data_IF_661141123040
#
_entry.id   IF_661141123040
#
_cell.length_a   1.000
_cell.length_b   1.000
_cell.length_c   1.000
_cell.angle_alpha   90.00
_cell.angle_beta   90.00
_cell.angle_gamma   90.00
#
_symmetry.space_group_name_H-M   'P 1'
#
loop_
_entity.id
_entity.type
_entity.pdbx_description
1 polymer ?
#
# COMPACT_ATOMS: atom_id res chain seq x y z
N UNK A 1 5.71 -3.15 20.15
CA UNK A 1 4.66 -2.57 19.28
C UNK A 1 4.02 -3.69 18.41
N UNK A 2 2.68 -3.74 17.90
CA UNK A 2 1.78 -4.97 17.71
C UNK A 2 2.63 -4.77 15.76
N UNK A 3 3.08 -6.24 15.25
CA UNK A 3 3.77 -6.14 14.15
C UNK A 3 2.52 -5.80 13.34
N UNK A 4 3.19 -5.47 11.96
CA UNK A 4 1.87 -5.03 10.64
C UNK A 4 2.10 -6.70 9.94
N UNK A 5 0.86 -7.38 9.25
CA UNK A 5 -0.41 -6.45 9.76
C UNK A 5 -1.32 -7.08 10.66
N UNK A 6 -1.36 -6.58 11.84
CA UNK A 6 -2.19 -7.56 12.89
C UNK A 6 -2.71 -6.12 13.66
N UNK A 7 -4.20 -6.96 14.01
CA UNK A 7 -4.81 -5.93 15.48
C UNK A 7 -3.80 -4.93 15.50
N UNK A 8 -5.01 -3.47 15.46
CA UNK A 8 -3.69 -2.43 16.13
C UNK A 8 -3.34 -1.83 15.37
N UNK A 9 -2.96 -2.20 13.80
CA UNK A 9 -2.53 -1.85 12.83
C UNK A 9 -2.61 -0.01 12.69
N UNK A 10 -4.08 -0.14 12.41
CA UNK A 10 -5.42 0.52 11.73
C UNK A 10 -5.12 2.17 12.70
N UNK A 11 -4.78 1.38 14.01
CA UNK A 11 -5.00 2.37 15.08
C UNK A 11 -3.41 3.46 15.66
N UNK A 12 -2.36 2.80 15.20
CA UNK A 12 -1.16 2.85 15.38
C UNK A 12 -0.72 3.92 14.10
N UNK A 13 -1.23 3.42 12.56
CA UNK A 13 -1.67 4.46 11.32
C UNK A 13 -2.13 6.13 11.65
N UNK A 14 -3.15 5.53 12.27
CA UNK A 14 -4.09 6.82 12.59
C UNK A 14 -3.47 7.64 13.54
N UNK A 15 -2.60 7.26 14.81
CA UNK A 15 -1.87 8.22 15.83
C UNK A 15 -1.20 8.70 15.06
N UNK A 16 -0.15 7.88 14.43
CA UNK A 16 0.92 8.20 13.57
C UNK A 16 0.16 10.11 12.46
N UNK A 17 -0.51 9.34 12.19
CA UNK A 17 -1.09 11.02 10.80
C UNK A 17 -1.86 12.02 11.88
N UNK A 18 -1.88 11.71 12.98
CA UNK A 18 -2.99 12.88 13.98
C UNK A 18 -1.45 13.64 14.28
N UNK A 19 -0.66 13.04 14.37
CA UNK A 19 0.58 13.76 15.10
C UNK A 19 1.28 14.87 13.47
N UNK A 20 1.33 14.08 12.41
CA UNK A 20 1.77 14.56 11.34
C UNK A 20 0.69 15.97 11.13
N UNK A 21 -0.68 15.44 11.04
CA UNK A 21 -1.64 16.79 10.75
C UNK A 21 -1.31 17.69 12.11
N UNK A 22 -1.13 17.50 13.02
CA UNK A 22 -0.61 18.29 14.16
C UNK A 22 0.29 19.39 13.79
N UNK A 23 1.36 19.03 13.49
CA UNK A 23 2.30 19.38 13.20
C UNK A 23 2.24 20.04 11.68
N UNK A 24 2.17 19.89 10.26
CA UNK A 24 1.32 20.29 9.53
C UNK A 24 0.56 21.39 9.66
N UNK A 25 -0.28 22.03 10.44
CA UNK A 25 -1.02 23.19 10.69
C UNK A 25 0.52 24.07 11.02
N UNK A 26 1.42 24.22 11.81
CA UNK A 26 2.09 25.13 12.38
C UNK A 26 3.46 25.34 10.87
N UNK A 27 3.68 24.83 10.16
CA UNK A 27 5.07 24.45 9.45
C UNK A 27 4.46 24.18 7.93
N UNK A 28 5.18 25.81 7.38
CA UNK A 28 4.91 25.83 5.64
C UNK A 28 4.82 23.72 5.45
N UNK A 29 3.61 23.09 5.06
CA UNK A 29 3.96 21.92 4.19
C UNK A 29 3.15 21.86 3.06
N UNK A 30 4.28 20.40 2.28
CA UNK A 30 3.31 20.78 1.09
C UNK A 30 3.06 19.02 0.57
N UNK A 31 2.25 18.19 -0.11
CA UNK A 31 2.01 17.09 -0.39
C UNK A 31 0.97 16.56 0.61
N UNK A 32 1.29 15.65 0.72
CA UNK A 32 0.28 14.62 1.21
C UNK A 32 -0.02 14.93 2.69
N UNK A 33 1.11 14.71 3.42
CA UNK A 33 0.78 15.11 5.03
C UNK A 33 0.42 14.25 5.56
N UNK A 34 0.72 12.58 5.32
CA UNK A 34 0.04 11.67 6.19
C UNK A 34 0.99 10.38 5.85
N UNK A 35 0.98 9.41 6.64
CA UNK A 35 1.90 8.10 6.79
C UNK A 35 1.60 7.70 5.32
N UNK A 36 2.86 7.52 4.50
CA UNK A 36 3.16 6.34 3.02
C UNK A 36 3.46 4.87 3.70
N UNK A 37 2.73 3.44 2.98
CA UNK A 37 3.28 3.03 2.91
C UNK A 37 3.64 1.76 1.58
N UNK A 38 4.84 2.63 1.48
CA UNK A 38 5.35 2.05 -0.08
C UNK A 38 6.02 0.57 0.03
N UNK A 39 5.69 -0.58 -0.41
CA UNK A 39 6.21 -1.62 -0.02
C UNK A 39 7.36 -1.60 -0.93
N UNK A 40 7.08 -2.09 -1.69
CA UNK A 40 8.88 -2.38 -2.33
C UNK A 40 10.04 -1.05 -1.84
N UNK A 41 9.62 0.25 -0.72
CA UNK A 41 10.62 1.21 -0.56
C UNK A 41 11.01 0.74 0.59
N UNK A 42 9.76 -0.14 1.72
CA UNK A 42 10.23 -0.33 2.96
C UNK A 42 10.62 -1.99 3.28
N UNK A 43 11.98 -1.84 3.95
CA UNK A 43 12.43 -3.16 3.86
C UNK A 43 11.18 -3.74 4.74
N UNK A 44 10.72 -3.40 5.59
CA UNK A 44 10.01 -4.70 6.90
C UNK A 44 8.78 -4.72 6.12
N UNK A 45 8.15 -3.77 5.19
CA UNK A 45 7.22 -4.11 4.23
C UNK A 45 7.10 -5.04 3.09
N UNK A 46 8.47 -4.87 2.67
CA UNK A 46 8.96 -5.91 1.35
C UNK A 46 9.14 -7.55 1.82
N UNK A 47 9.66 -7.57 3.32
CA UNK A 47 9.91 -8.79 3.84
C UNK A 47 8.85 -9.42 4.28
N UNK A 48 7.74 -8.79 4.19
CA UNK A 48 6.54 -9.11 4.89
C UNK A 48 5.49 -9.35 3.70
N UNK A 49 5.98 -9.16 2.84
CA UNK A 49 4.97 -9.29 1.30
C UNK A 49 5.56 -10.19 1.28
N UNK A 50 6.90 -10.75 0.75
CA UNK A 50 7.81 -11.65 0.08
C UNK A 50 7.40 -13.21 1.09
N UNK A 51 6.84 -12.65 2.64
CA UNK A 51 6.55 -14.26 3.26
C UNK A 51 4.97 -14.19 3.00
N UNK A 52 4.66 -13.53 2.76
CA UNK A 52 3.08 -13.78 2.55
C UNK A 52 1.97 -13.10 3.24
N UNK A 53 3.01 -12.41 4.52
CA UNK A 53 2.13 -11.84 5.54
C UNK A 53 1.31 -10.67 5.74
N UNK A 54 1.65 -9.63 4.22
CA UNK A 54 1.15 -8.58 4.07
C UNK A 54 0.53 -9.26 2.40
N UNK A 55 -0.90 -8.68 2.12
CA UNK A 55 -1.35 -8.81 0.62
C UNK A 55 -1.94 -7.52 0.78
N UNK A 56 -2.28 -7.38 -0.52
CA UNK A 56 -3.31 -6.26 -1.25
C UNK A 56 -4.24 -5.88 -0.20
N UNK A 57 -5.20 -7.02 -0.21
CA UNK A 57 -6.34 -6.24 0.68
C UNK A 57 -5.57 -5.80 2.09
N UNK A 58 -4.74 -5.84 2.55
CA UNK A 58 -4.63 -5.20 3.89
C UNK A 58 -4.37 -3.51 3.42
N UNK A 59 -3.50 -3.45 2.41
CA UNK A 59 -3.13 -2.21 1.48
C UNK A 59 -4.09 -1.45 1.74
N UNK A 60 -5.20 -1.82 0.90
CA UNK A 60 -6.23 -1.16 0.09
C UNK A 60 -7.04 -0.80 1.81
N UNK A 61 -7.18 -1.84 2.89
CA UNK A 61 -7.70 -1.42 4.13
C UNK A 61 -7.01 -0.23 4.61
N UNK A 62 -5.93 -0.54 4.89
CA UNK A 62 -4.70 0.54 5.37
C UNK A 62 -5.59 1.98 4.42
N UNK A 63 -4.80 1.89 3.25
CA UNK A 63 -5.56 3.46 2.69
C UNK A 63 -6.94 4.02 2.82
N UNK A 64 -7.59 3.74 3.93
CA UNK A 64 -8.84 4.10 4.69
C UNK A 64 -8.18 4.96 5.60
N UNK A 65 -7.19 5.09 6.07
CA UNK A 65 -6.63 5.59 7.28
C UNK A 65 -4.87 6.60 7.25
N UNK A 66 -4.24 5.62 5.87
CA UNK A 66 -3.06 6.69 5.05
C UNK A 66 -3.47 7.14 3.74
N UNK A 67 -2.52 7.78 3.35
CA UNK A 67 -2.59 8.97 2.37
C UNK A 67 -2.44 8.06 0.74
N UNK A 68 -0.85 7.27 0.39
CA UNK A 68 -0.89 7.06 -0.74
C UNK A 68 -1.55 6.29 -1.55
N UNK A 69 -2.55 5.52 -0.98
CA UNK A 69 -3.47 4.99 -1.39
C UNK A 69 -2.36 3.14 -1.21
N UNK A 70 -3.06 2.41 -2.42
CA UNK A 70 -1.69 1.33 -2.73
C UNK A 70 -0.56 2.08 -3.61
N UNK A 71 0.55 1.87 -2.95
CA UNK A 71 2.57 2.31 -3.18
C UNK A 71 2.91 1.46 -3.36
N UNK A 72 3.89 1.38 -4.62
CA UNK A 72 5.46 0.31 -4.98
C UNK A 72 4.17 -1.03 -4.40
N UNK A 73 3.60 -1.73 -5.48
CA UNK A 73 2.99 -2.75 -5.22
C UNK A 73 3.34 -3.96 -6.48
N UNK A 74 3.88 -4.87 -6.24
CA UNK A 74 3.82 -5.20 -7.37
C UNK A 74 3.49 -6.69 -7.58
N UNK A 75 2.55 -6.98 -8.49
CA UNK A 75 1.18 -7.93 -8.58
C UNK A 75 1.42 -8.71 -9.67
N UNK A 76 0.85 -10.04 -9.51
CA UNK A 76 1.34 -10.91 -10.69
C UNK A 76 0.17 -10.35 -11.93
N UNK A 77 0.72 -10.27 -12.99
CA UNK A 77 -0.09 -9.67 -14.22
C UNK A 77 -0.82 -10.60 -14.72
N UNK A 78 -0.91 -11.67 -14.86
CA UNK A 78 -1.89 -12.82 -15.31
C UNK A 78 -3.07 -12.63 -14.48
N UNK A 79 -2.82 -12.87 -13.14
CA UNK A 79 -4.16 -12.61 -12.36
C UNK A 79 -4.88 -11.24 -12.45
N UNK A 80 -4.13 -10.24 -12.31
CA UNK A 80 -4.73 -8.80 -12.30
C UNK A 80 -5.10 -8.42 -13.80
N UNK A 81 -4.36 -9.23 -14.84
CA UNK A 81 -5.31 -8.71 -16.72
C UNK A 81 -6.14 -9.55 -16.79
N UNK A 82 -6.22 -10.65 -16.36
CA UNK A 82 -7.23 -11.90 -16.62
C UNK A 82 -9.02 -11.96 -16.62
N UNK A 83 -8.96 -10.72 -15.64
CA UNK A 83 -9.96 -10.29 -15.04
C UNK A 83 -10.35 -9.29 -14.03
N UNK A 84 -11.47 -9.17 -13.86
CA UNK A 84 -11.97 -8.12 -12.77
C UNK A 84 -10.77 -7.35 -11.82
N UNK A 85 -9.92 -8.36 -10.86
CA UNK A 85 -8.72 -7.36 -10.27
C UNK A 85 -8.65 -5.91 -10.13
N UNK A 86 -8.19 -5.33 -11.56
CA UNK A 86 -7.46 -4.22 -11.46
C UNK A 86 -9.00 -3.36 -11.59
N UNK A 87 -9.98 -3.55 -11.62
CA UNK A 87 -11.36 -2.97 -11.56
C UNK A 87 -11.63 -3.10 -10.43
N UNK A 88 -11.74 -4.00 -9.76
CA UNK A 88 -11.75 -4.48 -8.23
C UNK A 88 -11.40 -3.38 -7.30
N UNK A 89 -9.75 -3.20 -7.53
CA UNK A 89 -9.23 -2.47 -6.68
C UNK A 89 -9.49 -0.49 -7.14
N UNK A 90 -9.75 -0.23 -8.57
CA UNK A 90 -9.82 0.59 -8.69
C UNK A 90 -11.50 1.11 -8.17
N UNK A 91 -12.25 0.31 -8.00
CA UNK A 91 -13.86 0.69 -7.15
C UNK A 91 -13.49 0.80 -5.48
N UNK A 92 -12.57 -0.23 -4.90
CA UNK A 92 -12.50 -0.21 -3.63
C UNK A 92 -11.73 1.25 -3.35
N UNK A 93 -10.66 1.89 -4.49
CA UNK A 93 -10.08 2.81 -3.69
C UNK A 93 -10.93 4.34 -4.37
N UNK A 94 -11.39 4.07 -4.78
CA UNK A 94 -12.80 4.80 -5.47
C UNK A 94 -13.76 5.28 -4.41
N UNK A 95 -14.01 3.95 -4.04
CA UNK A 95 -14.99 4.31 -2.70
C UNK A 95 -14.11 4.82 -1.09
N UNK A 96 -13.45 4.19 -1.63
CA UNK A 96 -12.30 5.06 -0.56
C UNK A 96 -12.10 6.12 -0.36
N UNK A 97 -11.46 6.74 -1.34
CA UNK A 97 -11.63 8.29 -1.83
C UNK A 97 -12.66 9.36 -1.25
N UNK A 98 -13.71 8.95 -1.89
CA UNK A 98 -15.50 9.32 -1.36
C UNK A 98 -15.40 9.32 -0.02
N UNK A 99 -15.29 8.25 0.82
CA UNK A 99 -15.54 7.89 1.94
C UNK A 99 -14.51 8.85 2.69
N UNK A 100 -13.37 8.91 2.60
CA UNK A 100 -11.81 9.65 3.15
C UNK A 100 -12.17 11.72 2.83
N UNK A 101 -13.19 11.47 1.68
CA UNK A 101 -12.71 13.02 1.53
C UNK A 101 -11.26 13.14 1.04
N UNK A 102 -10.53 12.55 0.52
CA UNK A 102 -8.75 12.65 -0.14
C UNK A 102 -8.87 12.25 -1.18
N UNK A 103 -7.90 12.51 -2.02
CA UNK A 103 -7.74 11.57 -2.77
C UNK A 103 -6.06 11.09 -2.35
N UNK A 104 -6.55 9.23 -3.01
CA UNK A 104 -5.76 8.25 -3.04
C UNK A 104 -4.83 8.01 -4.41
N UNK A 105 -3.58 7.80 -4.15
CA UNK A 105 -2.89 7.53 -5.44
C UNK A 105 -2.97 5.55 -5.63
N UNK A 106 -2.35 4.75 -6.44
CA UNK A 106 -2.59 3.92 -6.82
C UNK A 106 -1.29 3.44 -8.01
N UNK A 107 -0.31 3.18 -7.29
CA UNK A 107 1.26 2.67 -8.07
C UNK A 107 1.35 1.18 -8.42
N UNK A 108 0.86 0.21 -9.15
CA UNK A 108 0.63 -1.20 -9.41
C UNK A 108 1.74 -1.14 -10.42
N UNK A 109 2.69 -2.05 -9.88
CA UNK A 109 3.73 -2.74 -10.76
C UNK A 109 3.10 -4.28 -11.26
N UNK A 110 3.13 -4.40 -12.77
CA UNK A 110 2.78 -5.62 -13.06
C UNK A 110 3.77 -7.59 -13.41
N UNK A 111 4.07 -7.86 -12.98
CA UNK A 111 5.36 -9.04 -13.32
C UNK A 111 4.89 -10.18 -13.28
N UNK A 112 5.20 -10.84 -14.36
CA UNK A 112 5.01 -12.26 -14.33
C UNK A 112 5.51 -12.93 -13.12
N UNK A 113 4.69 -14.04 -12.77
CA UNK A 113 5.11 -15.32 -12.10
C UNK A 113 4.61 -14.99 -10.36
N UNK A 114 4.64 -15.96 -9.70
CA UNK A 114 3.79 -16.32 -8.80
C UNK A 114 3.71 -15.41 -7.31
N UNK A 115 3.07 -15.40 -6.08
CA UNK A 115 3.25 -14.66 -5.14
C UNK A 115 4.59 -15.26 -4.45
N UNK A 116 5.55 -14.50 -4.08
CA UNK A 116 6.34 -14.71 -3.23
C UNK A 116 7.84 -14.52 -3.83
N UNK A 117 7.63 -14.54 -5.23
CA UNK A 117 8.70 -14.48 -6.55
C UNK A 117 9.29 -13.35 -6.39
N UNK A 118 11.01 -13.45 -6.57
CA UNK A 118 11.71 -12.15 -6.76
C UNK A 118 11.58 -11.46 -8.10
N UNK A 119 11.45 -10.17 -8.18
CA UNK A 119 11.38 -9.42 -9.07
C UNK A 119 12.26 -8.83 -9.44
N UNK A 120 13.31 -8.21 -10.63
CA UNK A 120 14.82 -7.69 -10.57
C UNK A 120 14.34 -6.42 -11.45
N UNK A 121 13.71 -5.02 -10.62
CA UNK A 121 12.93 -3.60 -11.32
C UNK A 121 14.27 -3.46 -11.68
N UNK A 122 15.50 -3.84 -12.31
CA UNK A 122 16.72 -3.28 -12.62
C UNK A 122 17.76 -1.92 -11.39
N UNK A 123 17.28 -0.55 -12.25
CA UNK A 123 17.97 0.80 -10.64
C UNK A 123 17.34 0.60 -9.28
N UNK A 124 15.74 0.17 -9.60
CA UNK A 124 15.26 -0.15 -8.04
C UNK A 124 15.15 -1.54 -7.36
N UNK A 125 16.90 -2.38 -7.91
CA UNK A 125 16.37 -3.37 -7.20
C UNK A 125 15.47 -4.81 -7.32
N UNK A 126 15.89 -5.63 -6.25
CA UNK A 126 14.67 -6.76 -6.16
C UNK A 126 13.54 -6.46 -5.58
N UNK A 127 12.54 -6.46 -5.82
CA UNK A 127 11.13 -6.55 -5.39
C UNK A 127 10.23 -7.59 -5.00
N UNK A 128 9.14 -7.85 -4.24
CA UNK A 128 8.35 -9.28 -4.64
C UNK A 128 6.77 -8.91 -4.89
N UNK A 129 6.89 -9.97 -5.85
CA UNK A 129 5.56 -10.14 -6.39
C UNK A 129 4.37 -10.58 -5.11
N UNK A 130 3.41 -9.54 -4.43
CA UNK A 130 2.48 -10.25 -3.86
C UNK A 130 1.40 -10.90 -3.77
N UNK A 131 0.97 -11.05 -2.87
CA UNK A 131 -0.70 -12.25 -3.02
C UNK A 131 -1.72 -10.55 -2.73
N UNK A 132 -2.69 -11.29 -3.33
CA UNK A 132 -3.76 -10.15 -3.58
C UNK A 132 -4.92 -10.53 -2.93
N UNK A 133 -5.00 -11.39 -2.04
CA UNK A 133 -5.93 -12.28 -0.87
C UNK A 133 -5.07 -12.70 -0.08
#
# INVERSE_FOLDING_TARGET
GTEIPMPGTMAAIRRINEIIASLSGRVKSSGYNELMLPVEEDNVLKERARQGRIALKDLIAFSTICVAGVDMVVLPREHVLSGRILRNIIQDLLAITEAKGKPVGMRLILASGSPGDAVDLGRFGYASIMRIS
#
